data_IF_410572078489
#
_entry.id   IF_410572078489
#
_cell.length_a   1.000
_cell.length_b   1.000
_cell.length_c   1.000
_cell.angle_alpha   90.00
_cell.angle_beta   90.00
_cell.angle_gamma   90.00
#
_symmetry.space_group_name_H-M   'P 1'
#
loop_
_entity.id
_entity.type
_entity.pdbx_description
1 polymer ?
#
# COMPACT_ATOMS: atom_id res chain seq x y z
N UNK A 1 -5.38 -4.65 8.78
CA UNK A 1 -6.11 -3.46 9.80
C UNK A 1 -6.45 -3.01 8.02
N UNK A 2 -8.33 -2.36 8.30
CA UNK A 2 -8.61 -1.89 7.82
C UNK A 2 -9.15 -0.28 7.98
N UNK A 3 -8.36 0.18 6.97
CA UNK A 3 -7.91 1.76 6.98
C UNK A 3 -9.81 2.65 6.95
N UNK A 4 -10.30 3.47 7.38
CA UNK A 4 -11.97 3.92 7.34
C UNK A 4 -11.10 5.45 6.48
N UNK A 5 -12.15 5.26 4.83
CA UNK A 5 -12.88 6.54 4.66
C UNK A 5 -12.83 7.61 5.72
N UNK A 6 -13.49 7.34 6.37
CA UNK A 6 -14.01 8.77 7.46
C UNK A 6 -12.99 9.22 8.00
N UNK A 7 -11.35 8.80 8.03
CA UNK A 7 -10.69 9.39 8.46
C UNK A 7 -9.30 9.45 7.13
N UNK A 8 -9.08 9.91 6.94
CA UNK A 8 -7.98 10.08 5.70
C UNK A 8 -6.53 9.74 5.99
N UNK A 9 -5.62 9.14 5.12
CA UNK A 9 -4.16 9.41 5.11
C UNK A 9 -3.92 9.78 4.21
N UNK A 10 -2.94 10.97 4.17
CA UNK A 10 -2.15 11.28 3.52
C UNK A 10 -0.64 10.67 2.98
N UNK A 11 0.02 10.48 2.18
CA UNK A 11 1.17 10.00 2.50
C UNK A 11 2.29 10.65 0.87
N UNK A 12 3.22 11.02 1.83
CA UNK A 12 4.17 11.54 0.59
C UNK A 12 5.12 10.25 0.44
N UNK A 13 5.36 10.17 -0.79
CA UNK A 13 6.22 9.00 -1.60
C UNK A 13 7.58 9.77 -2.47
N UNK A 14 8.54 9.07 -1.90
CA UNK A 14 9.68 9.55 -2.78
C UNK A 14 10.62 8.16 -3.06
N UNK A 15 10.59 8.23 -4.53
CA UNK A 15 11.66 7.35 -4.87
C UNK A 15 11.52 5.66 -4.55
N UNK A 16 9.97 5.74 -4.45
CA UNK A 16 9.44 3.67 -4.28
C UNK A 16 8.69 4.00 -2.69
N UNK A 17 9.62 4.99 -1.96
CA UNK A 17 9.23 4.78 -0.08
C UNK A 17 8.60 6.25 0.15
N UNK A 18 7.64 5.19 1.42
CA UNK A 18 6.92 6.79 1.63
C UNK A 18 7.79 7.69 2.90
N UNK A 19 8.07 8.56 2.64
CA UNK A 19 9.10 9.68 3.48
C UNK A 19 7.72 10.49 4.66
N UNK A 20 6.58 10.61 4.38
CA UNK A 20 5.72 11.19 5.41
C UNK A 20 4.37 10.68 5.61
N UNK A 21 4.04 10.94 6.49
CA UNK A 21 2.37 10.16 6.90
C UNK A 21 1.76 11.12 7.53
N UNK A 22 0.85 11.70 7.30
CA UNK A 22 0.02 12.98 7.87
C UNK A 22 -1.87 12.02 7.49
N UNK A 23 -2.30 12.76 8.50
CA UNK A 23 -3.95 12.62 9.06
C UNK A 23 -4.16 12.97 9.82
N UNK A 24 -5.38 11.75 10.84
CA UNK A 24 -5.51 11.63 12.15
C UNK A 24 -5.35 9.91 12.47
N UNK A 25 -6.36 9.68 13.34
CA UNK A 25 -5.98 8.20 13.88
C UNK A 25 -5.44 6.95 13.16
N UNK A 26 -5.80 6.97 11.78
CA UNK A 26 -5.48 6.39 10.74
C UNK A 26 -4.07 6.14 10.01
N UNK A 27 -3.83 8.04 10.39
CA UNK A 27 -2.10 7.72 10.18
C UNK A 27 -1.20 7.58 11.35
N UNK A 28 -1.35 7.83 12.26
CA UNK A 28 -0.77 7.13 13.59
C UNK A 28 -0.98 5.58 13.87
N UNK A 29 -1.87 4.92 13.55
CA UNK A 29 -1.88 3.87 13.25
C UNK A 29 -1.28 3.22 12.09
N UNK A 30 -0.63 3.58 11.31
CA UNK A 30 -0.33 2.72 10.13
C UNK A 30 1.33 3.67 9.99
N UNK A 31 1.49 4.69 11.22
CA UNK A 31 3.12 4.78 11.41
C UNK A 31 3.47 3.69 12.59
N UNK A 32 2.43 3.34 13.41
CA UNK A 32 2.60 2.67 14.80
C UNK A 32 2.86 0.86 13.98
N UNK A 33 2.26 0.67 12.93
CA UNK A 33 2.31 -0.75 12.48
C UNK A 33 3.62 -0.53 11.66
N UNK A 34 4.19 0.23 10.64
CA UNK A 34 5.34 0.10 10.52
C UNK A 34 6.60 -0.08 11.54
N UNK A 35 6.74 1.14 12.57
CA UNK A 35 7.32 0.45 13.80
C UNK A 35 7.17 -0.74 14.84
N UNK A 36 5.78 -1.57 14.75
CA UNK A 36 5.82 -2.65 14.87
C UNK A 36 6.33 -4.28 14.15
N UNK A 37 6.56 -3.80 13.03
CA UNK A 37 7.37 -4.44 11.78
C UNK A 37 8.63 -4.47 11.99
N UNK A 38 9.05 -3.32 12.11
CA UNK A 38 10.94 -3.05 12.30
C UNK A 38 11.15 -3.69 13.90
N UNK A 39 10.69 -3.61 14.86
CA UNK A 39 10.35 -4.17 16.08
C UNK A 39 10.24 -5.51 16.03
N UNK A 40 9.77 -6.02 15.03
CA UNK A 40 9.49 -7.60 14.87
C UNK A 40 11.09 -8.35 13.83
N UNK A 41 11.31 -7.49 12.86
CA UNK A 41 12.65 -7.98 12.30
C UNK A 41 13.53 -7.87 13.27
N UNK A 42 14.26 -6.73 14.08
CA UNK A 42 15.13 -6.94 15.33
C UNK A 42 15.11 -7.54 15.90
N UNK A 43 13.43 -8.21 16.17
CA UNK A 43 13.58 -9.18 17.42
C UNK A 43 14.02 -10.64 16.91
N UNK A 44 13.83 -10.81 15.36
CA UNK A 44 14.20 -11.97 14.72
C UNK A 44 15.03 -12.13 14.40
N UNK A 45 16.31 -10.81 13.83
CA UNK A 45 17.60 -10.74 13.75
C UNK A 45 18.25 -11.43 15.17
N UNK A 46 17.63 -11.29 16.33
CA UNK A 46 18.64 -11.03 17.55
C UNK A 46 18.17 -12.76 17.82
N UNK A 47 16.97 -13.14 17.66
CA UNK A 47 17.18 -14.58 18.23
C UNK A 47 17.91 -15.55 17.07
N UNK A 48 18.13 -15.05 16.19
CA UNK A 48 18.67 -16.16 15.59
C UNK A 48 18.07 -16.49 13.85
N UNK A 49 16.81 -16.12 14.00
CA UNK A 49 16.08 -16.64 12.88
C UNK A 49 15.65 -15.84 11.58
N UNK A 50 16.64 -15.04 11.75
CA UNK A 50 16.80 -14.26 10.40
C UNK A 50 18.08 -13.04 10.68
N UNK A 51 18.68 -13.87 9.12
CA UNK A 51 20.22 -12.55 9.10
C UNK A 51 20.24 -11.26 9.30
N UNK A 52 21.51 -10.77 9.36
CA UNK A 52 21.42 -9.36 9.84
C UNK A 52 21.21 -8.77 8.30
N UNK A 53 21.60 -9.25 7.38
CA UNK A 53 21.71 -8.88 6.01
C UNK A 53 19.95 -8.70 5.09
N UNK A 54 19.54 -9.83 6.11
CA UNK A 54 17.99 -10.20 5.54
C UNK A 54 17.34 -9.17 6.26
N UNK A 55 17.34 -9.02 7.53
CA UNK A 55 16.76 -7.87 8.23
C UNK A 55 16.60 -6.65 7.91
N UNK A 56 18.56 -5.84 7.68
CA UNK A 56 18.51 -4.86 6.78
C UNK A 56 17.73 -4.79 5.43
N UNK A 57 17.56 -5.61 4.79
CA UNK A 57 16.45 -5.13 3.26
C UNK A 57 15.02 -5.64 3.91
N UNK A 58 14.41 -6.07 5.10
CA UNK A 58 13.26 -6.09 5.47
C UNK A 58 12.77 -4.75 5.67
N UNK A 59 13.64 -4.46 6.91
CA UNK A 59 13.66 -3.03 6.96
C UNK A 59 13.53 -1.75 6.06
N UNK A 60 14.14 -1.79 5.18
CA UNK A 60 14.29 -1.08 4.21
C UNK A 60 13.77 -0.83 3.36
N UNK A 61 12.72 -2.35 3.12
CA UNK A 61 11.34 -2.09 2.20
C UNK A 61 9.92 -2.46 2.84
N UNK A 62 9.71 -1.86 4.01
CA UNK A 62 8.73 -2.35 4.61
C UNK A 62 7.57 -0.72 4.44
N UNK A 63 7.96 0.11 4.18
CA UNK A 63 7.51 1.74 3.96
C UNK A 63 7.62 1.76 2.10
N UNK A 64 8.36 0.77 1.37
CA UNK A 64 7.96 0.61 -0.33
C UNK A 64 7.36 0.11 -0.86
N UNK A 65 6.50 0.52 -2.02
CA UNK A 65 5.61 0.21 -2.29
C UNK A 65 5.49 -0.83 -3.00
N UNK A 66 4.90 -2.11 -2.81
CA UNK A 66 4.59 -3.61 -3.20
C UNK A 66 3.95 -3.66 -4.53
N UNK A 67 2.61 -2.70 -4.52
CA UNK A 67 1.68 -3.39 -5.54
C UNK A 67 1.07 -1.90 -5.60
N UNK A 68 0.75 -1.73 -6.98
CA UNK A 68 -0.43 -1.13 -7.54
C UNK A 68 -1.68 -2.10 -8.24
N UNK A 69 -3.26 -1.98 -7.85
CA UNK A 69 -3.77 -2.43 -8.43
C UNK A 69 -5.32 -1.81 -8.48
N UNK A 70 -6.23 -2.05 -9.59
CA UNK A 70 -7.24 -1.56 -9.69
C UNK A 70 -8.61 -2.53 -9.65
N UNK A 71 -9.59 -2.17 -8.62
CA UNK A 71 -11.00 -3.00 -8.52
C UNK A 71 -11.67 -2.72 -9.75
N UNK A 72 -12.26 -4.17 -10.52
CA UNK A 72 -12.80 -4.38 -11.57
C UNK A 72 -14.16 -5.08 -11.87
N UNK A 73 -14.44 -5.33 -10.18
CA UNK A 73 -15.25 -5.87 -10.10
C UNK A 73 -16.76 -5.55 -9.50
N UNK A 74 -17.86 -5.24 -10.32
CA UNK A 74 -19.19 -4.60 -10.44
C UNK A 74 -19.68 -5.44 -9.27
N UNK A 75 -19.71 -6.41 -8.82
CA UNK A 75 -20.34 -7.46 -8.24
C UNK A 75 -20.07 -6.61 -6.04
N UNK A 76 -18.38 -6.21 -6.21
CA UNK A 76 -18.33 -5.98 -4.88
C UNK A 76 -18.66 -4.46 -4.36
N UNK A 77 -18.24 -3.97 -3.19
CA UNK A 77 -18.77 -3.05 -2.63
C UNK A 77 -17.77 -2.41 -2.02
N UNK A 78 -16.72 -1.38 -1.82
CA UNK A 78 -15.86 -0.84 -0.90
C UNK A 78 -16.62 -0.04 0.00
N UNK A 79 -16.26 -0.41 1.51
CA UNK A 79 -16.99 -0.31 2.42
C UNK A 79 -16.26 -0.02 3.45
N UNK A 80 -15.15 -0.17 3.63
CA UNK A 80 -14.00 0.12 4.63
C UNK A 80 -14.34 -1.09 5.49
N UNK A 81 -14.89 -2.23 5.28
CA UNK A 81 -14.97 -3.32 6.57
C UNK A 81 -14.10 -4.69 5.65
N UNK A 82 -13.84 -4.65 4.67
CA UNK A 82 -12.70 -6.07 4.39
C UNK A 82 -12.39 -5.36 3.05
N UNK A 83 -10.88 -4.83 3.46
CA UNK A 83 -10.18 -5.15 3.04
C UNK A 83 -9.79 -5.89 1.33
N UNK A 84 -9.79 -7.34 1.28
CA UNK A 84 -10.42 -8.33 0.35
C UNK A 84 -11.48 -7.86 -0.71
N UNK A 85 -12.64 -7.01 -0.20
CA UNK A 85 -13.96 -7.11 -0.78
C UNK A 85 -13.29 -5.34 -1.31
N UNK A 86 -13.00 -4.58 -0.56
CA UNK A 86 -12.21 -3.09 -0.73
C UNK A 86 -12.05 -3.23 -2.04
N UNK A 87 -10.73 -3.97 -2.45
CA UNK A 87 -9.39 -3.45 -3.02
C UNK A 87 -9.98 -3.98 -4.49
N UNK A 88 -10.92 -4.91 -4.46
CA UNK A 88 -11.69 -5.53 -5.97
C UNK A 88 -12.80 -4.80 -6.47
N UNK A 89 -13.58 -3.46 -5.73
CA UNK A 89 -14.49 -3.12 -6.26
C UNK A 89 -14.66 -2.39 -6.99
N UNK A 90 -15.46 -2.55 -8.14
CA UNK A 90 -15.43 -1.64 -8.78
C UNK A 90 -14.81 -0.04 -8.82
N UNK A 91 -14.07 0.35 -9.61
CA UNK A 91 -13.42 1.98 -9.85
C UNK A 91 -12.62 2.15 -8.36
N UNK A 92 -12.22 1.40 -7.78
CA UNK A 92 -11.27 1.83 -6.45
C UNK A 92 -9.57 1.41 -7.61
N UNK A 93 -8.72 2.08 -6.76
CA UNK A 93 -7.60 1.37 -6.80
C UNK A 93 -6.80 1.15 -5.31
N UNK A 94 -5.66 0.29 -5.07
CA UNK A 94 -5.15 0.18 -4.13
C UNK A 94 -3.80 0.62 -3.80
N UNK A 95 -2.94 0.63 -3.41
CA UNK A 95 -1.07 0.34 -2.85
C UNK A 95 -1.15 -0.60 -1.65
N UNK A 96 -0.22 -1.67 -2.28
CA UNK A 96 0.30 -2.52 -0.82
C UNK A 96 2.02 -1.59 -0.21
N UNK A 97 2.28 -1.64 0.60
CA UNK A 97 3.33 -1.57 1.35
C UNK A 97 3.97 -2.87 1.43
N UNK A 98 5.45 -2.72 1.56
CA UNK A 98 6.41 -3.89 1.53
C UNK A 98 6.20 -4.47 0.21
N UNK A 99 6.15 -6.13 0.53
CA UNK A 99 6.80 -6.95 -0.49
C UNK A 99 5.78 -6.67 -1.43
N UNK A 100 6.89 -7.07 -2.84
CA UNK A 100 6.26 -6.99 -3.81
C UNK A 100 5.85 -8.98 -4.36
N UNK A 101 4.94 -9.16 -5.54
CA UNK A 101 5.20 -10.57 -5.91
C UNK A 101 6.03 -10.73 -6.39
N UNK A 102 6.65 -10.27 -7.32
CA UNK A 102 8.09 -10.56 -8.29
C UNK A 102 9.09 -11.23 -7.62
N UNK A 103 8.84 -10.42 -5.91
CA UNK A 103 10.00 -11.22 -4.97
C UNK A 103 11.71 -10.86 -4.78
N UNK A 104 11.95 -9.64 -5.79
CA UNK A 104 12.85 -8.87 -5.03
C UNK A 104 13.16 -7.54 -4.43
N UNK A 105 11.77 -7.17 -4.20
CA UNK A 105 11.30 -6.07 -3.12
C UNK A 105 10.62 -7.28 -1.96
N UNK A 106 12.10 -7.56 -1.17
CA UNK A 106 11.35 -8.49 0.39
C UNK A 106 11.06 -7.73 1.82
N UNK A 107 9.93 -8.01 2.30
CA UNK A 107 9.78 -7.74 3.48
C UNK A 107 9.01 -8.44 4.11
N UNK A 108 8.68 -8.21 5.47
CA UNK A 108 7.64 -9.09 6.46
C UNK A 108 6.30 -8.64 6.07
N UNK A 109 6.13 -7.78 5.59
CA UNK A 109 4.70 -6.99 5.44
C UNK A 109 4.52 -6.65 3.98
N UNK A 110 3.22 -7.42 3.70
CA UNK A 110 2.19 -6.76 2.39
C UNK A 110 0.83 -6.06 2.95
N UNK A 111 1.06 -4.62 2.91
CA UNK A 111 0.00 -4.12 3.62
C UNK A 111 -1.13 -2.91 2.80
N UNK A 112 -2.47 -3.65 2.21
CA UNK A 112 -3.13 -2.72 1.74
C UNK A 112 -4.18 -1.63 2.01
N UNK A 113 -3.25 -0.56 0.92
CA UNK A 113 -4.29 1.13 1.71
C UNK A 113 -5.26 1.24 -0.05
N UNK A 114 -6.62 0.98 0.38
CA UNK A 114 -7.59 1.39 -0.63
C UNK A 114 -8.16 2.53 -1.09
N UNK A 115 -8.28 3.43 -1.97
CA UNK A 115 -8.50 4.55 -2.56
C UNK A 115 -9.87 4.52 -2.60
N UNK A 116 -10.82 4.69 -2.56
CA UNK A 116 -12.13 4.56 -2.77
C UNK A 116 -12.84 5.04 -4.08
N UNK A 117 -12.60 6.09 -4.47
CA UNK A 117 -12.61 7.08 -5.30
C UNK A 117 -11.55 8.11 -6.11
N UNK A 118 -10.53 7.16 -6.60
CA UNK A 118 -9.36 7.55 -7.50
C UNK A 118 -9.22 8.22 -8.44
N UNK A 119 -8.36 9.26 -8.71
CA UNK A 119 -7.89 8.77 -10.26
C UNK A 119 -6.66 8.77 -11.08
N UNK A 120 -6.68 7.92 -12.08
CA UNK A 120 -5.55 6.92 -12.27
C UNK A 120 -5.58 7.59 -13.61
N UNK A 121 -4.18 7.15 -13.76
CA UNK A 121 -3.51 7.86 -15.34
C UNK A 121 -2.51 7.34 -15.72
N UNK A 122 -2.34 6.29 -16.66
CA UNK A 122 -0.73 6.08 -17.12
C UNK A 122 -0.10 7.10 -17.49
N UNK A 123 0.86 7.29 -17.32
CA UNK A 123 2.11 8.04 -18.43
C UNK A 123 2.86 7.48 -18.75
N UNK A 124 3.11 7.50 -20.27
CA UNK A 124 3.68 6.91 -21.25
C UNK A 124 5.46 7.81 -21.28
N UNK A 125 6.00 6.64 -22.12
CA UNK A 125 7.61 7.55 -21.49
C UNK A 125 7.78 8.75 -22.83
N UNK A 126 6.80 8.88 -23.63
CA UNK A 126 6.00 9.86 -24.59
C UNK A 126 5.82 11.14 -24.04
N UNK A 127 5.51 10.92 -22.84
CA UNK A 127 4.46 11.71 -22.41
C UNK A 127 3.26 12.02 -22.09
N UNK A 128 2.66 11.04 -23.07
CA UNK A 128 1.37 11.20 -23.23
C UNK A 128 0.76 10.68 -21.95
N UNK A 129 -0.49 10.90 -21.58
CA UNK A 129 -1.33 10.85 -20.48
C UNK A 129 -2.67 10.15 -21.14
N UNK A 130 -3.06 9.00 -20.13
CA UNK A 130 -4.68 8.37 -20.70
C UNK A 130 -5.22 8.11 -19.39
N UNK A 131 -6.25 8.40 -19.32
CA UNK A 131 -7.27 8.37 -17.95
C UNK A 131 -8.05 7.10 -18.01
N UNK A 132 -7.70 6.38 -16.93
CA UNK A 132 -7.70 4.68 -16.54
C UNK A 132 -9.16 5.05 -15.54
N UNK A 133 -8.93 5.38 -14.44
CA UNK A 133 -9.96 5.21 -14.00
C UNK A 133 -10.52 6.92 -13.33
N UNK A 134 -11.51 7.69 -13.04
CA UNK A 134 -12.01 8.12 -12.26
C UNK A 134 -13.52 8.85 -12.29
N UNK A 135 -13.93 9.25 -10.94
CA UNK A 135 -15.61 9.11 -10.52
C UNK A 135 -16.08 7.63 -10.57
N UNK A 136 -15.40 6.66 -10.23
CA UNK A 136 -15.82 5.27 -10.17
C UNK A 136 -16.12 5.04 -11.45
N UNK A 137 -15.77 5.36 -12.79
CA UNK A 137 -15.48 5.18 -14.27
C UNK A 137 -14.50 3.98 -14.69
N UNK A 138 -14.07 2.87 -14.99
CA UNK A 138 -12.96 2.82 -15.84
C UNK A 138 -13.38 3.50 -17.26
N UNK A 139 -12.34 3.43 -18.11
CA UNK A 139 -12.31 3.71 -19.60
C UNK A 139 -11.52 3.04 -20.86
N UNK A 140 -11.21 2.19 -20.28
CA UNK A 140 -10.46 1.06 -21.29
C UNK A 140 -11.19 0.40 -21.81
#
# INVERSE_FOLDING_TARGET
>A
MALSVKDPIELIVEKNKVVDIRGGKNALILANDFLKIERNVRKLVRKGYLDKNTGKIYIDNMKALGEFGMGVNKKCNARGINNMEDEKAFGTAHIAFGANYDGDQKALNHMDAVMKSPEVCFVYPNGKEELIVKNNKIYV
#
